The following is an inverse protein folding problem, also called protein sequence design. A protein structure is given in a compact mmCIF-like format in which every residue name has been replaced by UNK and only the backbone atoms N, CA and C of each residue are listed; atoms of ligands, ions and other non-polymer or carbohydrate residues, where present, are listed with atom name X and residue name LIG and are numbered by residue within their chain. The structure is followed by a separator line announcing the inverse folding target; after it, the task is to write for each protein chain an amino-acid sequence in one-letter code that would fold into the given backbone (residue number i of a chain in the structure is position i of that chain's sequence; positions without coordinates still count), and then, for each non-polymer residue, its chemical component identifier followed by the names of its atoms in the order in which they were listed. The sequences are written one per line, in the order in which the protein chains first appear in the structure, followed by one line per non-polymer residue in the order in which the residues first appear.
data_IF_947918874167
#
_entry.id   IF_947918874167
#
_cell.length_a   1.000
_cell.length_b   1.000
_cell.length_c   1.000
_cell.angle_alpha   90.00
_cell.angle_beta   90.00
_cell.angle_gamma   90.00
#
_symmetry.space_group_name_H-M   'P 1'
#
loop_
_entity.id
_entity.type
_entity.pdbx_description
1 polymer ?
#
# COMPACT_ATOMS: atom_id res chain seq x y z
N UNK A 1 -44.55 -54.25 48.76
CA UNK A 1 -45.01 -54.41 47.25
C UNK A 1 -43.99 -53.63 45.99
N UNK A 2 -43.30 -55.03 45.64
CA UNK A 2 -42.49 -54.82 44.04
C UNK A 2 -42.03 -54.05 43.80
N UNK A 3 -40.49 -53.38 44.06
CA UNK A 3 -40.04 -52.44 43.33
C UNK A 3 -38.52 -53.25 42.45
N UNK A 4 -38.47 -52.96 40.81
CA UNK A 4 -37.83 -53.65 39.83
C UNK A 4 -36.72 -52.53 39.66
N UNK A 5 -35.39 -53.73 39.54
CA UNK A 5 -34.04 -52.72 39.27
C UNK A 5 -33.98 -53.12 37.95
N UNK A 6 -33.52 -51.59 37.31
CA UNK A 6 -32.86 -51.40 36.21
C UNK A 6 -31.11 -51.37 36.32
N UNK A 7 -30.89 -52.60 35.87
CA UNK A 7 -29.51 -52.71 35.49
C UNK A 7 -28.55 -51.44 34.51
N UNK A 8 -27.86 -50.99 34.78
CA UNK A 8 -26.96 -49.92 34.32
C UNK A 8 -25.67 -50.60 33.52
N UNK A 9 -25.47 -50.47 32.43
CA UNK A 9 -24.74 -51.62 31.39
C UNK A 9 -23.34 -50.20 31.97
N UNK A 10 -22.35 -50.63 31.70
CA UNK A 10 -20.84 -49.71 31.71
C UNK A 10 -20.50 -49.27 30.24
N UNK A 11 -20.65 -48.11 29.72
CA UNK A 11 -20.01 -47.58 28.43
C UNK A 11 -19.00 -47.96 28.42
N UNK A 12 -18.49 -48.98 27.64
CA UNK A 12 -16.62 -48.45 27.54
C UNK A 12 -16.61 -47.43 26.43
N UNK A 13 -15.68 -46.53 27.34
CA UNK A 13 -15.01 -45.72 26.75
C UNK A 13 -13.62 -46.04 25.65
N UNK A 14 -14.24 -46.06 23.94
CA UNK A 14 -13.32 -45.65 23.08
C UNK A 14 -12.15 -44.82 23.29
N UNK A 15 -10.83 -45.38 23.57
CA UNK A 15 -9.84 -44.96 23.20
C UNK A 15 -9.75 -44.44 22.02
N UNK A 16 -9.83 -42.91 21.60
CA UNK A 16 -9.33 -42.78 19.97
C UNK A 16 -7.84 -42.93 20.08
N UNK A 17 -7.05 -43.42 18.65
CA UNK A 17 -5.63 -43.41 18.49
C UNK A 17 -5.38 -41.97 18.30
N UNK A 18 -4.30 -41.60 18.48
CA UNK A 18 -3.18 -40.40 18.34
C UNK A 18 -3.31 -40.13 16.94
N UNK A 19 -3.27 -39.22 16.61
CA UNK A 19 -3.04 -38.50 15.71
C UNK A 19 -1.60 -38.70 14.90
N UNK A 20 -1.24 -39.23 14.10
CA UNK A 20 0.03 -39.32 13.37
C UNK A 20 0.18 -37.47 12.84
N UNK A 21 1.19 -36.68 13.55
CA UNK A 21 1.85 -35.68 13.47
C UNK A 21 2.29 -35.95 11.40
N UNK A 22 1.25 -35.06 10.62
CA UNK A 22 1.89 -34.89 9.45
C UNK A 22 3.44 -33.95 9.37
N UNK A 23 4.13 -34.25 8.73
CA UNK A 23 5.28 -33.56 8.19
C UNK A 23 4.80 -32.64 7.85
N UNK A 24 5.27 -30.96 8.33
CA UNK A 24 5.16 -29.97 7.64
C UNK A 24 5.78 -29.63 6.60
N UNK A 25 5.25 -29.42 5.79
CA UNK A 25 6.00 -29.34 4.22
C UNK A 25 6.95 -28.41 4.37
N UNK A 26 8.21 -27.98 3.85
CA UNK A 26 9.25 -27.34 4.10
C UNK A 26 9.09 -26.33 3.56
N UNK A 27 8.81 -24.85 4.71
CA UNK A 27 8.45 -23.46 4.23
C UNK A 27 9.76 -22.82 2.97
N UNK A 28 8.96 -22.87 1.78
CA UNK A 28 9.85 -22.28 0.97
C UNK A 28 10.68 -21.16 1.62
N UNK A 29 11.67 -20.90 1.49
CA UNK A 29 13.02 -20.02 1.42
C UNK A 29 12.65 -18.95 0.43
N UNK A 30 11.83 -17.78 0.70
CA UNK A 30 11.64 -17.18 0.08
C UNK A 30 12.91 -16.09 0.56
N UNK A 31 14.18 -15.81 0.45
CA UNK A 31 15.39 -15.33 0.34
C UNK A 31 16.80 -15.26 -0.37
N UNK A 32 15.86 -15.57 -1.99
CA UNK A 32 17.26 -15.45 -2.77
C UNK A 32 17.67 -14.28 -2.61
N UNK A 33 18.87 -13.93 -2.05
CA UNK A 33 19.39 -12.68 -1.65
C UNK A 33 19.68 -12.66 -3.37
N UNK A 34 18.38 -11.40 -3.94
CA UNK A 34 18.62 -10.55 -5.46
C UNK A 34 19.94 -9.44 -5.11
N UNK A 35 21.15 -9.99 -5.89
CA UNK A 35 22.07 -9.12 -5.84
C UNK A 35 21.51 -7.69 -6.17
N UNK A 36 22.07 -6.63 -5.97
CA UNK A 36 21.15 -4.81 -5.96
C UNK A 36 21.51 -5.01 -7.58
N UNK A 37 20.65 -5.18 -8.38
CA UNK A 37 20.29 -4.26 -9.81
C UNK A 37 21.01 -3.09 -10.27
N UNK A 38 21.24 -2.76 -11.14
CA UNK A 38 21.30 -1.69 -11.81
C UNK A 38 20.72 -0.46 -10.86
N UNK A 39 20.47 0.49 -10.21
CA UNK A 39 19.87 1.69 -9.84
C UNK A 39 19.37 2.72 -11.13
N UNK A 40 17.65 2.67 -10.66
CA UNK A 40 17.49 3.16 -11.99
C UNK A 40 17.80 4.44 -12.32
N UNK A 41 18.27 5.41 -12.93
CA UNK A 41 19.19 6.53 -13.27
C UNK A 41 18.74 7.96 -12.76
N UNK A 42 17.61 8.09 -12.74
CA UNK A 42 17.13 9.06 -12.07
C UNK A 42 16.67 8.97 -10.09
N UNK A 43 17.15 7.80 -9.82
CA UNK A 43 17.49 7.54 -8.14
C UNK A 43 18.56 8.44 -7.69
N UNK A 44 18.65 9.89 -8.15
CA UNK A 44 19.83 11.07 -7.27
C UNK A 44 19.19 10.80 -5.51
N UNK A 45 18.52 10.93 -5.02
CA UNK A 45 17.55 11.15 -3.95
C UNK A 45 17.36 9.70 -3.16
N UNK A 46 17.61 9.31 -2.45
CA UNK A 46 17.72 7.88 -1.94
C UNK A 46 17.12 8.09 -0.57
N UNK A 47 15.90 7.36 0.26
CA UNK A 47 15.35 7.34 1.31
C UNK A 47 15.71 5.74 2.01
N UNK A 48 16.93 5.70 2.96
CA UNK A 48 17.72 4.31 3.08
C UNK A 48 16.66 4.08 4.43
N UNK A 49 16.24 2.80 4.97
CA UNK A 49 15.30 1.90 5.20
C UNK A 49 16.11 1.22 6.66
N UNK A 50 16.08 1.38 7.51
CA UNK A 50 16.37 0.32 8.90
C UNK A 50 16.35 -0.91 8.78
N UNK A 51 17.39 -1.83 8.65
CA UNK A 51 17.47 -3.56 8.78
C UNK A 51 15.73 -4.12 8.93
N UNK A 52 15.51 -4.61 8.48
CA UNK A 52 13.85 -5.48 8.57
C UNK A 52 12.77 -4.98 8.62
N UNK A 53 13.19 -3.31 8.30
CA UNK A 53 11.80 -2.52 7.76
C UNK A 53 11.06 -2.07 6.83
N UNK A 54 11.73 -3.49 5.63
CA UNK A 54 11.31 -3.29 4.48
C UNK A 54 10.09 -4.59 4.05
N UNK A 55 10.03 -5.58 4.86
CA UNK A 55 9.23 -6.13 5.16
C UNK A 55 7.52 -5.32 4.50
N UNK A 56 7.28 -4.77 4.95
CA UNK A 56 6.11 -4.08 4.99
C UNK A 56 5.79 -3.68 3.01
N UNK A 57 6.83 -3.22 2.73
CA UNK A 57 7.13 -2.64 1.17
C UNK A 57 6.96 -3.86 0.56
N UNK A 58 7.97 -5.17 0.78
CA UNK A 58 7.90 -6.40 0.27
C UNK A 58 6.55 -6.55 0.10
N UNK A 59 5.43 -6.78 0.99
CA UNK A 59 3.87 -7.00 0.67
C UNK A 59 3.14 -5.84 0.39
N UNK A 60 3.88 -4.96 -0.55
CA UNK A 60 3.32 -4.08 -1.41
C UNK A 60 2.50 -2.67 -0.57
N UNK A 61 2.68 -2.43 0.86
CA UNK A 61 1.92 -2.36 1.55
C UNK A 61 2.65 -0.96 0.68
N UNK A 62 2.16 0.54 0.60
CA UNK A 62 2.71 1.98 0.42
C UNK A 62 2.97 2.81 1.06
N UNK A 63 3.05 2.67 2.59
CA UNK A 63 3.58 3.77 3.47
C UNK A 63 4.90 3.13 4.10
N UNK A 64 5.32 3.75 4.17
CA UNK A 64 7.04 4.12 5.00
C UNK A 64 6.90 4.93 6.42
N UNK A 65 6.98 4.58 7.24
CA UNK A 65 6.44 5.35 8.68
C UNK A 65 8.44 5.63 9.20
N UNK A 66 8.12 7.03 9.45
CA UNK A 66 8.83 7.57 10.18
C UNK A 66 10.60 6.86 10.64
N UNK A 67 9.56 6.10 11.45
CA UNK A 67 10.64 4.75 12.35
C UNK A 67 11.24 3.90 11.75
N UNK A 68 10.32 3.72 10.58
CA UNK A 68 11.47 2.40 9.64
C UNK A 68 12.57 3.72 8.17
N UNK A 69 12.90 4.84 8.90
CA UNK A 69 13.74 5.41 8.24
C UNK A 69 14.97 5.82 8.64
N UNK A 70 16.11 5.18 8.23
CA UNK A 70 17.34 5.31 8.48
C UNK A 70 18.37 6.79 8.24
N UNK A 71 18.36 7.11 7.04
CA UNK A 71 18.85 8.14 6.04
C UNK A 71 17.83 9.05 5.08
N UNK A 72 18.26 9.99 4.80
CA UNK A 72 18.03 10.89 3.45
C UNK A 72 19.31 10.55 2.75
N UNK A 73 19.88 10.51 1.90
CA UNK A 73 21.00 10.18 0.81
C UNK A 73 20.66 10.55 -0.61
N UNK A 74 21.24 12.23 0.06
CA UNK A 74 21.09 13.47 -1.19
C UNK A 74 19.69 14.79 -0.78
N UNK A 75 19.70 15.15 -1.60
CA UNK A 75 18.45 16.50 -1.24
C UNK A 75 16.74 15.94 -1.29
N UNK A 76 16.01 15.80 -1.02
CA UNK A 76 14.32 16.51 -1.09
C UNK A 76 13.66 17.51 -0.38
N UNK A 77 12.85 17.95 -1.40
CA UNK A 77 11.74 18.42 -0.73
C UNK A 77 10.42 18.17 -0.69
N UNK A 78 9.73 18.74 0.26
CA UNK A 78 8.52 17.80 0.64
C UNK A 78 7.37 17.70 -0.64
N UNK A 79 7.21 16.51 -0.97
CA UNK A 79 6.39 16.30 -2.26
C UNK A 79 7.50 15.27 -3.81
N UNK A 80 8.90 16.01 -3.27
CA UNK A 80 9.37 15.14 -4.25
C UNK A 80 9.70 13.95 -4.32
N UNK A 81 9.90 12.98 -5.08
CA UNK A 81 10.45 11.65 -5.56
C UNK A 81 11.84 11.43 -5.14
N UNK A 82 11.62 10.39 -4.34
CA UNK A 82 12.34 9.46 -4.02
C UNK A 82 12.64 8.00 -4.17
N UNK A 83 13.57 7.49 -4.14
CA UNK A 83 13.88 5.88 -4.22
C UNK A 83 14.14 5.58 -2.98
N UNK A 84 13.09 4.54 -2.47
CA UNK A 84 13.36 3.69 -1.56
C UNK A 84 14.38 2.87 -1.56
N UNK A 85 15.51 2.78 -0.43
CA UNK A 85 16.42 1.42 -0.16
C UNK A 85 16.17 0.77 0.76
N UNK A 86 16.43 -0.14 0.57
CA UNK A 86 16.89 -1.15 1.39
C UNK A 86 17.93 -1.21 2.43
N UNK A 87 18.34 -1.56 3.72
CA UNK A 87 19.34 -1.46 4.26
C UNK A 87 20.62 -2.39 3.42
N UNK A 88 20.25 -3.46 2.72
CA UNK A 88 21.06 -4.31 1.70
C UNK A 88 21.37 -3.33 0.53
N UNK A 89 20.65 -2.51 0.60
CA UNK A 89 21.31 -1.78 -0.93
C UNK A 89 19.95 -2.04 -2.22
N UNK A 90 19.29 -2.46 -2.07
CA UNK A 90 18.02 -3.19 -3.25
C UNK A 90 17.31 -2.03 -3.08
N UNK A 91 16.32 -1.47 -4.39
CA UNK A 91 15.67 -0.87 -4.68
C UNK A 91 14.41 -1.62 -4.18
N UNK A 92 13.16 -0.48 -4.09
CA UNK A 92 12.23 -0.88 -3.14
C UNK A 92 11.26 0.07 -3.70
N UNK A 93 11.20 1.29 -4.63
CA UNK A 93 10.26 1.57 -4.95
C UNK A 93 10.00 3.13 -5.33
N UNK A 94 9.50 3.71 -5.72
CA UNK A 94 9.61 5.23 -6.08
C UNK A 94 8.67 6.05 -5.18
N UNK A 95 8.65 7.03 -4.19
CA UNK A 95 7.51 7.44 -3.45
C UNK A 95 7.70 9.32 -3.13
N UNK A 96 6.50 9.68 -2.57
CA UNK A 96 7.07 11.00 -2.36
C UNK A 96 7.04 11.10 -1.05
N UNK A 97 8.20 11.84 -0.47
CA UNK A 97 8.31 12.23 0.28
C UNK A 97 7.95 13.13 1.27
N UNK A 98 7.77 12.92 2.54
CA UNK A 98 7.07 13.86 3.45
C UNK A 98 8.05 13.71 4.94
N UNK A 99 8.60 14.96 5.05
CA UNK A 99 10.07 15.21 5.49
C UNK A 99 8.92 15.20 7.68
N UNK A 100 8.05 16.31 8.04
CA UNK A 100 7.18 16.51 8.91
C UNK A 100 5.75 15.22 9.14
N UNK A 101 5.75 14.57 7.97
CA UNK A 101 4.84 13.29 8.66
C UNK A 101 5.00 12.34 9.46
N UNK A 102 4.35 11.45 9.88
CA UNK A 102 4.81 10.42 10.37
C UNK A 102 4.99 8.94 8.96
N UNK A 103 3.64 9.34 8.22
CA UNK A 103 3.84 8.40 6.68
C UNK A 103 5.41 9.02 6.06
N UNK A 104 6.28 8.98 6.23
CA UNK A 104 8.01 9.43 5.79
C UNK A 104 7.77 9.54 4.65
N UNK A 105 7.12 8.06 3.71
CA UNK A 105 7.42 8.34 2.28
C UNK A 105 5.86 7.63 2.12
N UNK A 106 5.21 8.12 0.54
CA UNK A 106 4.34 7.43 0.26
C UNK A 106 4.51 6.65 -1.27
N UNK A 107 4.62 5.38 -1.20
CA UNK A 107 5.35 4.60 -2.84
C UNK A 107 4.07 4.87 -3.66
N UNK A 108 4.57 5.10 -4.99
CA UNK A 108 3.40 5.57 -6.05
C UNK A 108 3.54 4.44 -7.04
N UNK A 109 5.24 4.15 -7.22
CA UNK A 109 5.49 2.80 -8.05
C UNK A 109 6.44 1.95 -6.98
N UNK A 110 6.49 0.37 -7.07
CA UNK A 110 7.34 -0.51 -6.92
C UNK A 110 8.26 -1.03 -7.84
N UNK A 111 7.75 -0.52 -9.15
CA UNK A 111 8.60 -0.87 -10.50
C UNK A 111 9.90 -0.09 -10.61
N UNK A 112 11.26 -0.36 -10.80
CA UNK A 112 11.87 0.52 -10.90
C UNK A 112 11.90 1.32 -12.52
N UNK A 113 11.34 0.92 -13.35
CA UNK A 113 11.10 1.30 -14.84
C UNK A 113 10.03 2.44 -14.52
N UNK A 114 9.31 2.51 -13.95
CA UNK A 114 8.09 3.47 -13.77
C UNK A 114 8.33 4.29 -12.59
N UNK A 115 8.99 5.18 -13.06
CA UNK A 115 9.17 6.83 -12.63
C UNK A 115 7.73 7.64 -12.63
N UNK A 116 7.76 7.98 -11.43
CA UNK A 116 6.67 8.88 -11.66
C UNK A 116 6.54 10.01 -11.54
N UNK A 117 6.87 10.11 -13.03
CA UNK A 117 6.50 11.61 -13.70
C UNK A 117 5.17 12.45 -14.28
N UNK A 118 5.44 13.37 -14.87
CA UNK A 118 3.90 14.16 -15.27
C UNK A 118 3.04 13.23 -16.10
N UNK A 119 3.82 12.17 -17.24
CA UNK A 119 2.98 11.49 -17.83
C UNK A 119 2.30 10.11 -17.24
N UNK A 120 3.44 9.62 -16.20
CA UNK A 120 2.90 8.84 -15.41
C UNK A 120 1.52 8.97 -14.77
N UNK A 121 1.67 10.12 -13.72
CA UNK A 121 0.58 10.81 -13.42
C UNK A 121 -1.03 10.72 -14.04
N UNK A 122 -0.42 11.72 -15.08
CA UNK A 122 -1.58 11.94 -16.29
C UNK A 122 -2.55 10.42 -16.38
N UNK A 123 -1.50 9.49 -17.04
CA UNK A 123 -2.19 8.30 -16.96
C UNK A 123 -2.71 7.20 -15.86
N UNK A 124 -2.18 7.12 -14.42
CA UNK A 124 -2.54 6.70 -13.54
C UNK A 124 -3.90 7.33 -13.09
N UNK A 125 -3.82 8.73 -13.26
CA UNK A 125 -5.73 10.07 -13.10
C UNK A 125 -7.05 9.74 -14.11
N UNK A 126 -6.40 9.58 -15.56
CA UNK A 126 -7.09 9.02 -16.54
C UNK A 126 -7.40 7.68 -16.14
N UNK A 127 -6.65 6.36 -16.09
CA UNK A 127 -7.19 4.88 -15.63
C UNK A 127 -8.33 4.95 -14.55
N UNK A 128 -7.73 6.03 -13.17
CA UNK A 128 -9.29 6.20 -12.12
C UNK A 128 -10.30 6.77 -12.57
N UNK A 129 -10.68 7.39 -13.52
CA UNK A 129 -11.59 8.20 -13.94
C UNK A 129 -12.56 6.87 -14.97
N UNK A 130 -11.59 6.34 -15.64
CA UNK A 130 -12.23 5.73 -16.76
C UNK A 130 -12.80 4.49 -16.36
N UNK A 131 -12.43 3.70 -14.71
CA UNK A 131 -12.58 2.86 -13.79
C UNK A 131 -14.40 3.62 -13.07
N UNK A 132 -14.00 4.59 -13.10
CA UNK A 132 -15.59 5.10 -12.26
C UNK A 132 -16.83 5.07 -13.68
N UNK A 133 -16.49 5.57 -14.64
CA UNK A 133 -17.08 5.37 -15.97
C UNK A 133 -18.23 4.16 -16.00
N UNK A 134 -16.82 2.90 -15.07
CA UNK A 134 -17.75 1.75 -15.85
C UNK A 134 -18.22 1.13 -14.70
N UNK A 135 -18.07 1.54 -13.42
CA UNK A 135 -19.20 1.31 -12.25
C UNK A 135 -19.96 2.39 -11.89
N UNK A 136 -20.08 3.40 -12.39
CA UNK A 136 -20.88 4.44 -11.87
C UNK A 136 -21.87 4.20 -13.24
N UNK A 137 -23.42 3.91 -12.83
CA UNK A 137 -24.32 4.09 -14.01
C UNK A 137 -24.32 5.65 -14.25
N UNK A 138 -24.83 5.66 -15.22
CA UNK A 138 -25.48 7.61 -16.03
C UNK A 138 -26.37 7.80 -15.13
N UNK A 139 -26.31 8.71 -14.77
CA UNK A 139 -27.68 9.30 -13.79
C UNK A 139 -27.81 8.88 -12.44
N UNK A 140 -26.48 8.39 -12.06
CA UNK A 140 -26.51 7.99 -10.75
C UNK A 140 -26.30 9.20 -9.58
N UNK A 141 -26.66 10.20 -9.99
CA UNK A 141 -26.19 11.61 -9.44
C UNK A 141 -25.10 12.72 -10.36
N UNK A 142 -24.72 13.57 -9.16
CA UNK A 142 -23.53 14.71 -9.73
C UNK A 142 -22.24 14.76 -8.94
N UNK A 143 -22.16 14.19 -7.85
CA UNK A 143 -21.22 13.97 -6.70
C UNK A 143 -20.73 12.43 -7.32
N UNK A 144 -19.39 12.41 -7.21
CA UNK A 144 -18.45 10.66 -7.36
C UNK A 144 -16.89 11.42 -7.03
N UNK A 145 -16.94 10.45 -5.97
CA UNK A 145 -15.00 10.39 -5.93
C UNK A 145 -14.32 10.08 -7.34
N UNK A 146 -13.34 10.41 -7.71
CA UNK A 146 -13.01 10.50 -9.17
C UNK A 146 -11.55 9.52 -9.23
N UNK A 147 -10.73 10.24 -7.67
CA UNK A 147 -9.45 9.11 -6.94
C UNK A 147 -9.48 9.01 -5.32
N UNK A 148 -9.61 7.72 -5.19
CA UNK A 148 -9.44 7.82 -3.79
C UNK A 148 -7.64 6.68 -3.49
N UNK A 149 -7.35 7.54 -3.55
CA UNK A 149 -5.63 7.71 -2.71
C UNK A 149 -4.95 6.22 -3.09
N UNK A 150 -4.94 4.74 -1.94
CA UNK A 150 -4.15 3.88 -2.59
C UNK A 150 -5.22 2.99 -3.07
N UNK A 151 -6.46 2.68 -3.12
CA UNK A 151 -7.09 2.17 -4.07
C UNK A 151 -7.15 2.24 -5.54
N UNK A 152 -6.99 3.67 -5.81
CA UNK A 152 -6.65 3.86 -7.46
C UNK A 152 -4.70 3.96 -7.58
N UNK A 153 -4.10 3.76 -6.73
CA UNK A 153 -2.46 3.71 -6.90
C UNK A 153 -2.05 5.19 -7.01
N UNK A 154 -2.83 5.81 -6.26
CA UNK A 154 -1.91 7.50 -6.06
C UNK A 154 -2.31 7.74 -4.76
N UNK A 155 -1.52 6.94 -3.83
CA UNK A 155 -1.54 7.11 -3.15
C UNK A 155 -1.24 8.21 -1.81
N UNK A 156 -1.97 9.00 -1.01
CA UNK A 156 -2.69 10.61 -0.66
C UNK A 156 -3.17 11.41 -1.14
N UNK A 157 -3.60 11.13 -2.85
CA UNK A 157 -4.34 11.51 -3.40
C UNK A 157 -5.96 11.54 -3.54
N UNK A 158 -6.64 12.66 -3.19
CA UNK A 158 -8.28 12.56 -3.37
C UNK A 158 -8.63 13.32 -4.31
N UNK A 159 -9.39 12.53 -5.52
CA UNK A 159 -9.96 14.20 -5.69
C UNK A 159 -11.71 13.61 -5.86
N UNK A 160 -12.61 14.69 -5.53
CA UNK A 160 -14.08 14.52 -5.31
C UNK A 160 -14.54 15.32 -6.49
N UNK A 161 -15.25 15.23 -7.21
CA UNK A 161 -16.48 15.82 -8.17
C UNK A 161 -17.38 16.24 -7.86
N UNK A 162 -18.13 17.61 -7.85
CA UNK A 162 -19.79 17.73 -7.47
C UNK A 162 -19.73 18.37 -8.60
N UNK A 163 -21.06 18.04 -9.20
CA UNK A 163 -21.60 18.88 -10.81
C UNK A 163 -20.19 19.07 -11.68
N UNK A 164 -20.07 20.48 -11.50
CA UNK A 164 -18.85 21.18 -12.46
C UNK A 164 -17.97 21.54 -11.71
N UNK A 165 -17.71 21.12 -10.16
CA UNK A 165 -16.57 21.74 -9.38
C UNK A 165 -15.99 20.55 -8.66
N UNK A 166 -14.60 20.40 -8.98
CA UNK A 166 -13.39 19.62 -8.56
C UNK A 166 -12.82 19.87 -7.05
N UNK A 167 -12.85 18.94 -6.11
CA UNK A 167 -12.34 19.18 -4.65
C UNK A 167 -10.92 18.09 -4.76
N UNK A 168 -9.71 18.80 -4.85
CA UNK A 168 -8.87 17.70 -4.29
C UNK A 168 -8.20 18.16 -3.31
N UNK A 169 -7.80 16.89 -2.14
CA UNK A 169 -7.01 16.71 -0.97
C UNK A 169 -5.86 16.08 -1.62
N UNK A 170 -4.52 16.80 -0.80
CA UNK A 170 -3.26 16.16 -1.10
C UNK A 170 -2.82 16.22 0.10
N UNK A 171 -2.50 14.64 0.68
CA UNK A 171 -1.82 14.36 1.97
C UNK A 171 -0.74 14.49 1.79
N UNK A 172 0.25 14.96 0.92
CA UNK A 172 1.68 15.38 1.29
C UNK A 172 1.74 16.52 2.01
N UNK A 173 3.32 16.82 2.59
CA UNK A 173 3.24 17.86 3.69
C UNK A 173 3.65 19.56 2.47
N UNK A 174 3.07 19.33 1.56
CA UNK A 174 2.63 20.60 1.12
C UNK A 174 0.97 20.96 1.94
N UNK A 175 1.43 22.20 2.62
CA UNK A 175 0.16 22.80 2.69
C UNK A 175 -0.85 22.29 2.32
N UNK A 176 -2.26 22.32 2.69
CA UNK A 176 -3.08 22.10 1.95
C UNK A 176 -3.89 22.87 1.20
N UNK A 177 -3.58 23.47 0.34
CA UNK A 177 -3.89 24.50 -0.67
C UNK A 177 -5.10 23.92 -1.17
N UNK A 178 -6.10 24.44 -0.57
CA UNK A 178 -7.60 23.98 -1.75
C UNK A 178 -7.48 24.95 -2.37
N UNK A 179 -7.56 24.49 -3.67
CA UNK A 179 -7.88 25.22 -5.00
C UNK A 179 -9.09 24.89 -5.24
N UNK A 180 -9.82 25.46 -5.03
CA UNK A 180 -11.12 26.38 -5.46
C UNK A 180 -10.89 26.88 -6.48
N UNK A 181 -11.05 25.89 -7.92
CA UNK A 181 -11.32 26.73 -9.39
C UNK A 181 -12.41 26.59 -9.82
N UNK A 182 -13.61 27.90 -9.57
CA UNK A 182 -14.64 28.30 -9.98
C UNK A 182 -13.94 29.07 -11.14
N UNK A 183 -14.49 28.35 -12.61
CA UNK A 183 -14.49 29.16 -13.27
C UNK A 183 -15.64 29.68 -13.92
N UNK A 184 -15.88 30.60 -13.57
CA UNK A 184 -17.23 31.38 -13.73
C UNK A 184 -17.35 32.07 -15.29
N UNK A 185 -18.38 31.56 -15.73
CA UNK A 185 -18.47 32.21 -17.50
C UNK A 185 -19.86 33.19 -17.09
#
# INVERSE_FOLDING_TARGET
MKAQGRSGRPRSRAKHPSGAKQPSAPRSQAGAATVPGPWPDKANTRLLLKPGREHSLQRRHPWVFSGAVEALKGEARPGDVVALQSSAGHFLGWAAYSPSSQIRARVWSFDAAEYPDEAWLRARLERSIRRRDLVVPPGAGNAMRLVHAENDGLPGLIVDRYADTLVMQISTDRKSTRLNSSHGY
#
